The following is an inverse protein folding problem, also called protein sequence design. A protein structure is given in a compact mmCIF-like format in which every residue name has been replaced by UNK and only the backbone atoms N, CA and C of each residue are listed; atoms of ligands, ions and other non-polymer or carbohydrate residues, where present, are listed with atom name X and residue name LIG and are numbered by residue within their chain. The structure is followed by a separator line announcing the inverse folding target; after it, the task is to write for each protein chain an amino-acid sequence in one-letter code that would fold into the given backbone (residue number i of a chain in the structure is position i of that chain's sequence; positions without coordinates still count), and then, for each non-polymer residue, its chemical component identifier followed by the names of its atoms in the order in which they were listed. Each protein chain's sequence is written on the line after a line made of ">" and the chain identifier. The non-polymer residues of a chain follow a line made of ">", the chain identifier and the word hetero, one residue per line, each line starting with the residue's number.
data_IF_900173548701
#
_entry.id   IF_900173548701
#
_cell.length_a   1.000
_cell.length_b   1.000
_cell.length_c   1.000
_cell.angle_alpha   90.00
_cell.angle_beta   90.00
_cell.angle_gamma   90.00
#
_symmetry.space_group_name_H-M   'P 1'
#
loop_
_entity.id
_entity.type
_entity.pdbx_description
1 polymer ?
#
# COMPACT_ATOMS: atom_id res chain seq x y z
N UNK A 1 -8.80 9.77 21.05
CA UNK A 1 -7.76 8.67 20.04
C UNK A 1 -7.91 8.30 18.87
N UNK A 2 -6.47 7.99 18.08
CA UNK A 2 -6.72 8.24 16.27
C UNK A 2 -6.29 6.65 15.92
N UNK A 3 -6.76 5.75 14.79
CA UNK A 3 -6.32 4.72 14.52
C UNK A 3 -6.01 4.79 13.18
N UNK A 4 -4.94 4.48 12.80
CA UNK A 4 -3.89 4.54 11.31
C UNK A 4 -4.09 3.07 11.18
N UNK A 5 -4.11 3.24 9.33
CA UNK A 5 -4.63 1.97 8.62
C UNK A 5 -4.07 2.14 7.50
N UNK A 6 -3.17 1.36 6.61
CA UNK A 6 -3.54 1.73 5.41
C UNK A 6 -4.08 -0.16 4.21
N UNK A 7 -3.90 0.01 3.15
CA UNK A 7 -4.20 -1.07 2.48
C UNK A 7 -3.23 -2.37 2.62
N UNK A 8 -2.35 -1.72 2.28
CA UNK A 8 -0.73 -2.69 2.29
C UNK A 8 -0.42 -2.90 3.89
N UNK A 9 0.01 -4.25 3.86
CA UNK A 9 0.54 -4.25 5.52
C UNK A 9 2.33 -3.59 5.55
N UNK A 10 2.71 -2.25 4.24
CA UNK A 10 4.33 -2.41 3.67
C UNK A 10 4.01 -1.04 4.26
N UNK A 11 2.74 -0.12 3.61
CA UNK A 11 2.65 1.23 4.33
C UNK A 11 1.97 1.41 5.72
N UNK A 12 1.48 0.38 6.52
CA UNK A 12 0.78 0.20 7.60
C UNK A 12 2.34 0.18 8.55
N UNK A 13 3.25 -0.07 7.96
CA UNK A 13 4.92 -0.32 8.95
C UNK A 13 5.18 1.92 9.41
N UNK A 14 4.60 2.53 8.36
CA UNK A 14 4.59 4.23 7.84
C UNK A 14 4.49 4.92 9.07
N UNK A 15 3.15 3.86 10.01
CA UNK A 15 2.46 4.54 11.01
C UNK A 15 3.17 4.23 12.32
N UNK A 16 3.33 4.24 13.64
CA UNK A 16 3.25 3.96 15.08
C UNK A 16 2.53 3.67 15.27
N UNK A 17 2.40 1.54 15.45
CA UNK A 17 1.39 0.98 15.61
C UNK A 17 0.16 0.77 14.72
N UNK A 18 0.40 1.38 13.36
CA UNK A 18 -0.21 1.18 12.63
C UNK A 18 -1.05 -0.19 11.80
N UNK A 19 -1.81 -0.21 11.00
CA UNK A 19 -2.38 -1.90 10.87
C UNK A 19 -3.02 -2.04 9.62
N UNK A 20 -2.70 -3.01 8.62
CA UNK A 20 -3.43 -3.38 7.50
C UNK A 20 -4.84 -2.68 7.84
N UNK A 21 -5.64 -2.49 7.24
CA UNK A 21 -7.36 -2.33 6.61
C UNK A 21 -7.79 -3.45 7.31
N UNK A 22 -7.53 -4.08 6.15
CA UNK A 22 -8.06 -5.55 6.22
C UNK A 22 -8.08 -6.88 7.72
N UNK A 23 -6.51 -6.14 8.38
CA UNK A 23 -6.71 -6.84 9.73
C UNK A 23 -6.96 -5.74 10.85
N UNK A 24 -7.01 -4.66 10.34
CA UNK A 24 -7.64 -3.70 11.37
C UNK A 24 -9.06 -3.88 11.86
N UNK A 25 -9.77 -3.76 10.44
CA UNK A 25 -11.21 -4.26 10.55
C UNK A 25 -11.80 -5.58 9.96
N UNK A 26 -10.93 -6.47 10.10
CA UNK A 26 -11.22 -7.98 9.77
C UNK A 26 -12.12 -7.53 8.64
N UNK A 27 -12.11 -7.26 7.54
CA UNK A 27 -12.93 -7.25 6.36
C UNK A 27 -12.67 -8.76 5.68
N UNK A 28 -13.66 -9.12 5.28
CA UNK A 28 -13.73 -10.03 4.39
C UNK A 28 -12.88 -10.13 3.01
N UNK A 29 -12.55 -11.25 2.89
CA UNK A 29 -11.65 -11.31 1.76
C UNK A 29 -12.37 -11.38 0.49
N UNK A 30 -14.11 -11.75 0.58
CA UNK A 30 -14.45 -11.70 -0.85
C UNK A 30 -15.82 -10.08 -0.63
N UNK A 31 -15.24 -9.28 -0.58
CA UNK A 31 -15.72 -7.84 -0.55
C UNK A 31 -16.90 -8.15 -1.89
N UNK A 32 -16.21 -8.19 -2.91
CA UNK A 32 -17.11 -8.18 -4.46
C UNK A 32 -18.50 -9.25 -4.50
N UNK A 33 -18.47 -10.38 -3.71
CA UNK A 33 -19.77 -11.60 -4.00
C UNK A 33 -21.00 -11.16 -3.10
N UNK A 34 -20.71 -10.25 -2.09
CA UNK A 34 -21.49 -10.06 -1.05
C UNK A 34 -21.99 -9.20 -0.54
N UNK A 35 -23.33 -8.32 -0.95
CA UNK A 35 -23.36 -7.27 -0.52
C UNK A 35 -23.83 -6.93 0.74
N UNK A 36 -23.78 -8.13 1.44
CA UNK A 36 -24.00 -8.13 3.15
C UNK A 36 -22.65 -8.42 3.50
N UNK A 37 -21.40 -8.44 3.43
CA UNK A 37 -19.85 -8.55 3.69
C UNK A 37 -20.18 -7.54 4.66
N UNK A 38 -19.68 -8.05 6.37
CA UNK A 38 -19.88 -7.12 7.33
C UNK A 38 -18.68 -7.40 8.13
N UNK A 39 -18.13 -6.58 8.49
CA UNK A 39 -16.80 -6.94 9.39
C UNK A 39 -16.85 -7.83 11.03
N UNK A 40 -16.22 -8.70 10.86
CA UNK A 40 -16.11 -9.81 12.03
C UNK A 40 -15.39 -8.92 13.58
N UNK A 41 -15.77 -8.24 13.87
CA UNK A 41 -15.47 -7.54 15.42
C UNK A 41 -16.83 -7.92 15.97
N UNK A 42 -16.22 -7.90 17.47
CA UNK A 42 -17.15 -7.80 18.62
C UNK A 42 -17.01 -6.66 19.46
N UNK A 43 -18.17 -6.16 19.75
CA UNK A 43 -17.51 -5.30 21.12
C UNK A 43 -17.14 -5.51 22.09
N UNK A 44 -16.91 -7.25 22.39
CA UNK A 44 -15.93 -7.68 23.84
C UNK A 44 -14.62 -8.03 22.98
N UNK A 45 -14.30 -7.21 21.99
CA UNK A 45 -12.60 -7.65 21.47
C UNK A 45 -12.10 -6.71 21.84
N UNK A 46 -10.50 -6.50 22.45
CA UNK A 46 -9.50 -5.51 22.23
C UNK A 46 -9.74 -4.53 21.08
N UNK A 47 -10.15 -5.29 20.24
CA UNK A 47 -10.56 -4.33 18.59
C UNK A 47 -11.62 -3.35 18.46
N UNK A 48 -12.72 -3.93 19.19
CA UNK A 48 -13.90 -3.23 19.16
C UNK A 48 -13.84 -2.78 20.16
N UNK A 49 -13.26 -1.85 21.59
CA UNK A 49 -13.18 -1.52 22.00
C UNK A 49 -12.41 0.08 21.81
N UNK A 50 -11.40 -0.38 20.79
CA UNK A 50 -10.34 0.74 20.54
C UNK A 50 -11.33 1.38 19.24
N UNK A 51 -11.79 0.81 18.36
CA UNK A 51 -12.88 0.84 17.15
C UNK A 51 -14.03 1.51 17.80
N UNK A 52 -14.86 1.70 18.91
CA UNK A 52 -15.72 1.93 19.66
C UNK A 52 -15.43 3.41 20.37
N UNK A 53 -14.18 3.57 20.51
CA UNK A 53 -14.21 5.21 21.50
C UNK A 53 -12.63 5.99 20.37
N UNK A 54 -12.51 5.12 19.57
CA UNK A 54 -11.79 6.20 18.40
C UNK A 54 -12.28 7.22 17.94
N UNK A 55 -11.99 8.51 17.82
CA UNK A 55 -12.35 9.70 17.25
C UNK A 55 -12.20 10.01 15.46
N UNK A 56 -11.26 9.36 14.96
CA UNK A 56 -10.34 9.61 14.19
C UNK A 56 -10.06 8.05 13.42
N UNK A 57 -10.22 8.04 11.94
CA UNK A 57 -9.37 7.13 11.54
C UNK A 57 -8.69 7.85 10.44
N UNK A 58 -7.61 7.42 10.14
CA UNK A 58 -6.17 7.82 8.76
C UNK A 58 -6.68 6.42 8.40
N UNK A 59 -6.76 6.96 6.74
CA UNK A 59 -6.51 5.83 6.24
C UNK A 59 -5.67 6.00 4.80
N UNK A 60 -4.56 5.47 4.48
CA UNK A 60 -3.73 5.77 3.75
C UNK A 60 -3.70 4.54 2.48
N UNK A 61 -3.25 4.98 1.02
CA UNK A 61 -3.70 4.12 0.21
C UNK A 61 -5.10 3.81 0.03
N UNK A 62 -5.85 4.31 0.51
CA UNK A 62 -8.08 3.73 0.84
C UNK A 62 -8.49 3.43 -0.66
N UNK A 63 -7.99 3.96 -1.99
CA UNK A 63 -8.41 4.26 -3.36
C UNK A 63 -7.86 2.59 -3.57
N UNK A 64 -6.95 1.73 -3.20
CA UNK A 64 -6.50 0.30 -3.57
C UNK A 64 -7.38 -0.34 -2.49
N UNK A 65 -8.23 0.09 -1.94
CA UNK A 65 -9.50 -0.99 -1.51
C UNK A 65 -10.67 -0.89 -2.63
N UNK A 66 -11.41 -1.96 -2.26
CA UNK A 66 -13.11 -2.25 -2.69
C UNK A 66 -13.90 -0.88 -2.18
N UNK A 67 -14.93 -0.35 -2.73
CA UNK A 67 -15.77 0.50 -2.10
C UNK A 67 -16.48 -0.23 -1.60
N UNK A 68 -16.62 -1.55 -1.68
CA UNK A 68 -17.80 -2.26 -0.67
C UNK A 68 -17.07 -2.72 1.06
N UNK A 69 -15.32 -2.08 0.88
CA UNK A 69 -14.70 -1.95 2.58
C UNK A 69 -14.81 -0.85 3.00
N UNK A 70 -15.39 0.00 2.46
CA UNK A 70 -15.95 1.41 3.24
C UNK A 70 -17.40 1.06 3.61
N UNK A 71 -18.12 0.61 2.82
CA UNK A 71 -19.84 0.30 3.15
C UNK A 71 -19.79 -1.02 4.59
N UNK A 72 -18.78 -1.67 4.68
CA UNK A 72 -18.64 -2.95 5.27
C UNK A 72 -18.00 -1.64 6.96
N UNK A 73 -17.05 -1.39 7.09
CA UNK A 73 -16.82 -0.51 8.20
C UNK A 73 -17.62 0.32 8.51
N UNK A 74 -18.08 0.91 7.84
CA UNK A 74 -19.64 2.03 7.69
C UNK A 74 -20.55 1.26 8.44
N UNK A 75 -21.18 0.10 8.58
CA UNK A 75 -22.24 -0.55 9.39
C UNK A 75 -21.29 -0.96 10.51
N UNK A 76 -20.19 -1.79 10.44
CA UNK A 76 -19.55 -2.05 11.60
C UNK A 76 -19.58 -0.66 12.73
N UNK A 77 -19.19 0.27 12.17
CA UNK A 77 -19.34 1.19 13.16
C UNK A 77 -20.05 1.89 13.61
N UNK A 78 -21.33 1.80 13.03
CA UNK A 78 -22.71 1.98 13.28
C UNK A 78 -23.26 0.79 14.32
N UNK A 79 -22.94 -0.26 13.90
CA UNK A 79 -23.05 -1.73 14.85
C UNK A 79 -22.18 -1.38 16.37
N UNK A 80 -21.48 -1.42 16.00
CA UNK A 80 -20.29 -1.57 17.47
C UNK A 80 -20.96 -0.07 18.26
N UNK A 81 -21.43 1.15 17.69
CA UNK A 81 -20.99 2.38 18.67
C UNK A 81 -22.81 2.75 19.03
N UNK A 82 -23.46 2.00 18.38
CA UNK A 82 -24.72 1.96 18.24
C UNK A 82 -25.58 3.68 17.57
N UNK A 83 -25.23 3.96 16.99
CA UNK A 83 -24.93 5.17 16.53
C UNK A 83 -25.28 4.86 14.94
N UNK A 84 -26.40 5.75 13.95
CA UNK A 84 -27.08 5.64 12.56
C UNK A 84 -26.03 6.76 12.44
N UNK A 85 -25.30 7.60 12.79
CA UNK A 85 -24.19 7.95 12.06
C UNK A 85 -23.44 7.92 10.64
N UNK A 86 -22.98 8.59 10.50
CA UNK A 86 -22.21 8.07 8.84
C UNK A 86 -20.53 7.66 9.69
N UNK A 87 -20.01 6.39 9.60
CA UNK A 87 -18.82 5.64 9.84
C UNK A 87 -18.97 5.73 11.93
N UNK A 88 -20.20 6.08 12.52
CA UNK A 88 -20.69 5.53 13.92
C UNK A 88 -20.35 6.99 14.38
N UNK A 89 -19.75 7.98 13.77
CA UNK A 89 -19.72 9.26 13.79
C UNK A 89 -18.22 9.51 14.54
N UNK A 90 -17.61 8.95 13.70
CA UNK A 90 -16.21 9.01 13.57
C UNK A 90 -15.59 10.04 12.27
N UNK A 91 -14.77 10.47 12.72
CA UNK A 91 -13.79 11.42 11.38
C UNK A 91 -13.13 10.63 10.71
N UNK A 92 -13.19 10.54 9.20
CA UNK A 92 -12.11 9.70 7.62
C UNK A 92 -11.41 10.43 7.45
N UNK A 93 -10.24 10.32 7.59
CA UNK A 93 -9.53 11.02 6.66
C UNK A 93 -8.46 10.00 5.54
N UNK A 94 -8.96 9.93 4.54
CA UNK A 94 -8.63 9.39 3.39
C UNK A 94 -6.86 10.11 2.55
N UNK A 95 -5.61 9.21 2.82
CA UNK A 95 -4.50 10.03 2.35
C UNK A 95 -4.68 8.91 0.77
N UNK A 96 -4.25 9.57 -0.17
CA UNK A 96 -4.42 9.16 -1.91
C UNK A 96 -3.71 10.26 -2.94
N UNK A 97 -3.18 11.10 -3.02
CA UNK A 97 -3.00 12.01 -3.86
C UNK A 97 -1.86 11.38 -5.02
N UNK A 98 -0.98 11.00 -4.52
CA UNK A 98 -0.52 9.84 -5.77
C UNK A 98 -0.82 9.08 -6.59
N UNK A 99 -1.52 8.34 -5.52
CA UNK A 99 -2.55 6.61 -5.94
C UNK A 99 -3.84 6.90 -7.05
N UNK A 100 -4.37 7.97 -6.23
CA UNK A 100 -5.45 8.78 -7.66
C UNK A 100 -4.95 8.92 -9.10
N UNK A 101 -3.91 9.84 -9.23
CA UNK A 101 -3.24 9.71 -10.40
C UNK A 101 -3.00 8.48 -11.20
N UNK A 102 -2.11 7.55 -10.32
CA UNK A 102 -1.79 6.19 -11.14
C UNK A 102 -3.19 5.68 -11.40
N UNK A 103 -3.87 5.51 -10.32
CA UNK A 103 -5.62 5.25 -11.07
C UNK A 103 -6.54 5.37 -12.04
N UNK A 104 -6.53 6.86 -12.16
CA UNK A 104 -6.48 7.33 -12.94
C UNK A 104 -5.89 7.19 -14.85
N UNK A 105 -4.54 7.20 -14.54
CA UNK A 105 -3.98 6.05 -15.64
C UNK A 105 -4.45 5.08 -16.41
N UNK A 106 -4.29 3.93 -15.04
CA UNK A 106 -4.63 2.66 -14.83
C UNK A 106 -6.26 2.99 -15.62
N UNK A 107 -7.05 3.57 -15.46
CA UNK A 107 -8.59 3.68 -16.10
C UNK A 107 -8.62 4.25 -17.26
N UNK A 108 -7.24 4.81 -17.79
CA UNK A 108 -7.32 5.13 -19.52
C UNK A 108 -7.66 6.53 -19.25
N UNK A 109 -7.62 7.38 -18.03
CA UNK A 109 -8.27 8.83 -17.95
C UNK A 109 -7.31 9.49 -18.02
N UNK A 110 -6.01 9.40 -18.46
CA UNK A 110 -4.88 10.42 -18.25
C UNK A 110 -4.49 9.87 -20.06
N UNK A 111 -4.63 11.48 -20.51
CA UNK A 111 -4.20 11.03 -22.07
C UNK A 111 -2.98 11.11 -22.73
N UNK A 112 -2.22 9.88 -22.99
CA UNK A 112 -1.04 9.31 -23.23
C UNK A 112 -0.35 10.56 -24.55
N UNK A 113 0.92 10.83 -24.44
CA UNK A 113 1.25 11.67 -25.98
C UNK A 113 0.74 11.09 -26.95
N UNK A 114 0.04 11.21 -28.36
CA UNK A 114 -0.41 11.03 -29.63
C UNK A 114 0.62 10.46 -30.22
N UNK A 115 1.95 10.37 -30.13
CA UNK A 115 3.10 9.86 -30.87
C UNK A 115 3.99 8.82 -30.64
N UNK A 116 3.42 8.44 -29.19
CA UNK A 116 3.95 7.32 -28.70
C UNK A 116 3.34 6.57 -27.69
N UNK A 117 2.14 6.96 -27.45
CA UNK A 117 1.25 6.39 -26.39
C UNK A 117 1.80 6.81 -24.74
N UNK A 118 3.12 7.34 -24.75
CA UNK A 118 3.42 7.29 -23.07
C UNK A 118 3.08 8.43 -22.70
N UNK A 119 2.51 8.06 -21.14
CA UNK A 119 2.08 9.39 -20.33
C UNK A 119 2.96 9.86 -19.78
N UNK A 120 3.13 11.32 -19.90
CA UNK A 120 3.85 12.02 -18.95
C UNK A 120 3.66 12.14 -17.88
N UNK A 121 4.35 11.31 -16.71
CA UNK A 121 4.44 11.95 -15.35
C UNK A 121 4.86 13.27 -15.26
N UNK A 122 5.28 14.04 -13.85
CA UNK A 122 6.19 14.91 -13.91
C UNK A 122 7.01 14.55 -12.82
N UNK A 123 7.80 13.66 -13.45
CA UNK A 123 8.97 12.74 -12.79
C UNK A 123 10.25 13.10 -13.97
N UNK A 124 11.32 14.07 -12.96
CA UNK A 124 12.56 14.27 -14.22
C UNK A 124 13.45 13.35 -14.64
N UNK A 125 13.34 12.00 -14.86
CA UNK A 125 14.38 11.55 -15.03
C UNK A 125 13.62 9.80 -16.20
N UNK A 126 13.90 10.09 -17.41
CA UNK A 126 13.05 9.14 -17.67
C UNK A 126 14.41 8.59 -18.29
N UNK A 127 14.33 7.15 -18.63
CA UNK A 127 15.45 6.13 -18.61
C UNK A 127 15.01 5.05 -20.14
N UNK A 128 16.08 4.77 -20.96
CA UNK A 128 15.32 3.96 -21.95
C UNK A 128 16.04 2.17 -21.65
N UNK A 129 16.92 1.61 -20.84
CA UNK A 129 16.71 0.63 -20.29
C UNK A 129 17.13 -0.27 -18.52
N UNK A 130 16.86 -0.95 -18.28
CA UNK A 130 16.75 -1.38 -17.02
C UNK A 130 18.23 -1.16 -16.28
N UNK A 131 19.45 -1.40 -16.88
CA UNK A 131 20.37 -1.21 -16.91
C UNK A 131 21.49 0.49 -16.69
N UNK A 132 20.44 1.17 -17.71
CA UNK A 132 21.02 2.63 -16.99
C UNK A 132 20.27 3.11 -16.71
N UNK A 133 19.07 2.50 -15.45
CA UNK A 133 18.44 2.42 -14.54
C UNK A 133 19.04 2.26 -13.50
N UNK A 134 19.77 0.80 -13.86
CA UNK A 134 20.22 0.55 -12.10
C UNK A 134 21.91 1.36 -11.99
N UNK A 135 22.40 1.63 -13.64
CA UNK A 135 23.78 2.27 -13.24
C UNK A 135 23.73 4.02 -12.45
N UNK A 136 22.29 4.57 -12.70
CA UNK A 136 22.01 5.93 -12.29
C UNK A 136 21.73 5.82 -10.99
N UNK A 137 21.48 4.92 -10.40
CA UNK A 137 20.06 4.57 -9.01
C UNK A 137 21.58 3.98 -7.99
N UNK A 138 22.33 2.86 -8.45
CA UNK A 138 23.18 1.72 -7.72
C UNK A 138 24.67 1.99 -8.43
N UNK A 139 24.97 2.93 -8.81
CA UNK A 139 26.17 3.52 -9.27
C UNK A 139 27.46 2.62 -8.94
N UNK A 140 27.24 2.56 -7.46
CA UNK A 140 28.78 2.50 -6.62
C UNK A 140 28.06 0.98 -5.81
N UNK A 141 27.39 0.22 -6.12
CA UNK A 141 26.60 -1.13 -5.31
C UNK A 141 28.15 -1.68 -4.66
N UNK A 142 29.12 -1.96 -5.18
CA UNK A 142 29.36 -2.75 -5.04
C UNK A 142 31.25 -2.47 -3.89
N UNK A 143 31.07 -0.93 -3.57
CA UNK A 143 31.93 -0.67 -2.63
C UNK A 143 30.77 -0.12 -1.56
N UNK A 144 29.26 0.15 -1.63
CA UNK A 144 28.04 0.49 -0.90
C UNK A 144 27.28 0.18 -0.11
N UNK A 145 27.62 -1.43 -0.97
CA UNK A 145 26.64 -2.55 -0.33
C UNK A 145 26.39 -2.91 1.04
N UNK A 146 27.29 -3.05 1.84
CA UNK A 146 27.45 -2.49 3.15
C UNK A 146 26.72 -1.52 4.59
N UNK A 147 26.87 -0.55 3.56
CA UNK A 147 25.87 1.06 4.21
C UNK A 147 24.62 0.65 3.66
N UNK A 148 24.22 0.27 4.99
CA UNK A 148 22.81 0.61 4.99
C UNK A 148 21.87 2.39 4.96
N UNK A 149 22.31 3.44 5.46
CA UNK A 149 21.74 4.38 5.31
C UNK A 149 21.75 4.49 3.17
N UNK A 150 23.37 4.43 2.76
CA UNK A 150 23.15 4.75 1.06
C UNK A 150 22.35 3.88 0.70
N UNK A 151 22.15 2.27 1.26
CA UNK A 151 21.14 1.68 0.68
C UNK A 151 19.56 1.88 0.63
N UNK A 152 19.18 2.77 1.99
CA UNK A 152 17.79 2.86 1.90
C UNK A 152 17.22 4.14 1.39
N UNK A 153 17.96 4.68 1.22
CA UNK A 153 17.61 6.26 -0.01
C UNK A 153 17.56 5.72 -0.93
N UNK A 154 17.13 4.36 -1.34
CA UNK A 154 17.49 3.84 -2.99
C UNK A 154 16.09 3.01 -2.92
N UNK A 155 14.99 3.32 -3.73
CA UNK A 155 14.23 2.61 -4.46
C UNK A 155 13.68 2.59 -5.70
N UNK A 156 13.51 1.40 -5.91
CA UNK A 156 12.74 1.15 -7.23
C UNK A 156 11.63 0.58 -7.00
N UNK A 157 10.74 1.31 -8.17
CA UNK A 157 9.06 0.57 -7.78
C UNK A 157 8.71 -0.13 -9.53
N UNK A 158 8.09 -1.14 -9.08
CA UNK A 158 7.92 -1.72 -10.37
C UNK A 158 6.11 -1.94 -10.60
N UNK A 159 5.23 -2.02 -11.53
CA UNK A 159 3.85 -2.32 -11.05
C UNK A 159 3.66 -3.62 -11.33
N UNK A 160 4.86 -4.44 -11.68
CA UNK A 160 4.26 -5.94 -11.88
C UNK A 160 5.57 -6.82 -10.95
N UNK A 161 5.57 -8.09 -10.24
CA UNK A 161 6.27 -8.61 -9.98
C UNK A 161 7.05 -9.12 -10.71
N UNK A 162 7.28 -9.57 -12.16
CA UNK A 162 8.48 -10.29 -12.93
C UNK A 162 9.21 -9.21 -13.38
N UNK A 163 8.63 -7.90 -13.47
CA UNK A 163 8.92 -6.61 -13.66
C UNK A 163 10.06 -6.40 -12.45
N UNK A 164 10.00 -6.29 -11.34
CA UNK A 164 10.70 -6.59 -10.10
C UNK A 164 11.49 -7.75 -9.82
N UNK A 165 11.51 -8.69 -10.07
CA UNK A 165 12.18 -10.16 -10.41
C UNK A 165 13.36 -9.65 -11.48
N UNK A 166 13.03 -9.66 -12.82
CA UNK A 166 13.67 -9.02 -13.68
C UNK A 166 14.85 -7.88 -13.49
N UNK A 167 14.77 -7.10 -12.29
CA UNK A 167 15.20 -6.09 -11.73
C UNK A 167 16.48 -6.42 -11.11
N UNK A 168 15.65 -7.41 -9.71
CA UNK A 168 16.42 -7.78 -8.97
C UNK A 168 17.54 -8.40 -8.90
N UNK A 169 17.60 -9.59 -10.09
CA UNK A 169 18.41 -10.29 -10.30
C UNK A 169 19.61 -9.97 -10.79
N UNK A 170 19.39 -9.11 -11.62
CA UNK A 170 20.72 -7.97 -11.71
C UNK A 170 21.39 -7.31 -10.55
N UNK A 171 20.79 -6.54 -9.72
CA UNK A 171 21.44 -6.41 -8.36
C UNK A 171 22.12 -7.20 -7.54
N UNK A 172 21.26 -8.58 -7.51
CA UNK A 172 22.11 -9.30 -6.13
C UNK A 172 23.32 -10.08 -7.02
N UNK A 173 23.48 -9.79 -8.48
CA UNK A 173 24.37 -10.40 -9.39
C UNK A 173 25.83 -9.24 -8.98
N UNK A 174 25.72 -8.28 -8.41
CA UNK A 174 26.45 -7.17 -8.04
C UNK A 174 26.87 -6.81 -6.81
N UNK A 175 26.23 -7.46 -5.89
CA UNK A 175 26.65 -7.51 -4.55
C UNK A 175 27.62 -8.22 -3.93
N UNK A 176 28.90 -8.46 -3.49
CA UNK A 176 29.78 -9.23 -3.26
C UNK A 176 29.65 -9.83 -1.84
N UNK A 177 29.15 -10.73 -2.36
CA UNK A 177 28.99 -11.51 -0.81
C UNK A 177 28.73 -13.19 -1.10
N UNK A 178 28.87 -14.30 -0.06
CA UNK A 178 27.79 -15.44 -0.02
C UNK A 178 26.45 -15.35 -0.61
N UNK A 179 25.69 -15.93 -1.10
CA UNK A 179 24.67 -16.79 -1.64
C UNK A 179 23.67 -17.44 -0.65
N UNK A 180 22.47 -17.09 0.14
CA UNK A 180 22.23 -18.10 0.98
C UNK A 180 20.61 -18.04 0.61
N UNK A 181 20.49 -19.42 0.48
CA UNK A 181 19.05 -19.73 -0.10
C UNK A 181 17.91 -20.03 0.92
N UNK A 182 17.05 -19.00 1.40
CA UNK A 182 16.22 -19.72 2.90
C UNK A 182 14.83 -20.16 2.04
N UNK A 183 14.76 -21.53 2.54
CA UNK A 183 13.28 -22.47 2.21
C UNK A 183 12.01 -21.82 3.02
N UNK A 184 10.81 -21.26 2.50
CA UNK A 184 10.11 -21.85 3.86
C UNK A 184 9.88 -23.22 4.18
N UNK A 185 9.34 -23.35 5.53
CA UNK A 185 8.89 -24.34 5.74
C UNK A 185 7.17 -23.96 6.30
N UNK A 186 6.44 -24.62 5.07
CA UNK A 186 5.05 -24.97 5.55
C UNK A 186 5.22 -25.78 7.08
#
# INVERSE_FOLDING_TARGET
>A
MAVAVASSRIAATLFAGGRAAHSAFKLPLDLARSNSATCNISKGTGQGHVLNTCKLIVWDEATLNHRNAFHTLDKALQDLRGSSAIIGGATVVLAGQFENKLLQIGDGKVPGDPSTGLIIMPCDVIVNSPDELLSKLYRNIQQNFKDHDWLSHRAILASRNDAVEKLNVPIQKRLLGQEYAYKFID
#
